data_IF_151401568912
#
_entry.id   IF_151401568912
#
_cell.length_a   1.000
_cell.length_b   1.000
_cell.length_c   1.000
_cell.angle_alpha   90.00
_cell.angle_beta   90.00
_cell.angle_gamma   90.00
#
_symmetry.space_group_name_H-M   'P 1'
#
loop_
_entity.id
_entity.type
_entity.pdbx_description
1 polymer ?
#
# COMPACT_ATOMS: atom_id res chain seq x y z
N UNK A 1 30.26 -9.32 -23.36
CA UNK A 1 28.91 -8.58 -24.41
C UNK A 1 27.30 -8.84 -23.56
N UNK A 2 27.50 -9.89 -23.05
CA UNK A 2 26.08 -10.25 -22.55
C UNK A 2 25.70 -9.88 -20.96
N UNK A 3 26.91 -10.31 -20.39
CA UNK A 3 26.50 -9.16 -19.03
C UNK A 3 26.05 -7.36 -19.09
N UNK A 4 26.62 -6.81 -19.46
CA UNK A 4 25.95 -5.48 -20.32
C UNK A 4 24.35 -5.12 -20.76
N UNK A 5 24.28 -6.45 -21.61
CA UNK A 5 22.86 -6.43 -22.20
C UNK A 5 21.84 -6.94 -21.16
N UNK A 6 22.04 -7.89 -19.77
CA UNK A 6 21.15 -8.45 -19.03
C UNK A 6 21.53 -7.11 -17.87
N UNK A 7 22.49 -6.51 -17.82
CA UNK A 7 22.42 -5.37 -16.82
C UNK A 7 21.70 -4.36 -17.82
N UNK A 8 21.30 -3.73 -18.62
CA UNK A 8 20.70 -2.76 -18.87
C UNK A 8 19.23 -3.36 -19.19
N UNK A 9 19.22 -4.93 -19.55
CA UNK A 9 17.67 -5.14 -19.72
C UNK A 9 16.90 -4.80 -17.86
N UNK A 10 17.40 -5.24 -17.01
CA UNK A 10 17.61 -4.98 -15.63
C UNK A 10 17.12 -3.69 -14.85
N UNK A 11 18.17 -2.72 -15.37
CA UNK A 11 17.66 -1.21 -15.42
C UNK A 11 16.13 -0.88 -16.09
N UNK A 12 16.19 -1.05 -17.11
CA UNK A 12 15.06 -0.34 -17.74
C UNK A 12 13.77 -1.00 -17.51
N UNK A 13 13.59 -3.04 -16.82
CA UNK A 13 12.27 -3.43 -16.02
C UNK A 13 11.97 -2.56 -15.10
N UNK A 14 13.26 -2.65 -14.37
CA UNK A 14 13.12 -1.59 -12.43
C UNK A 14 12.45 -0.41 -13.14
N UNK A 15 12.88 0.48 -14.05
CA UNK A 15 12.57 1.54 -14.31
C UNK A 15 10.96 1.50 -15.10
N UNK A 16 10.66 0.66 -15.62
CA UNK A 16 9.59 0.45 -16.62
C UNK A 16 8.51 -0.17 -15.16
N UNK A 17 8.49 -0.58 -14.35
CA UNK A 17 8.05 -1.72 -13.17
C UNK A 17 8.10 -0.70 -12.49
N UNK A 18 8.58 0.64 -11.63
CA UNK A 18 8.30 1.81 -11.16
C UNK A 18 7.72 2.26 -11.95
N UNK A 19 8.05 2.95 -12.82
CA UNK A 19 7.25 4.28 -13.35
C UNK A 19 5.48 3.24 -13.40
N UNK A 20 5.22 2.01 -13.84
CA UNK A 20 3.82 1.27 -14.15
C UNK A 20 3.53 1.34 -12.79
N UNK A 21 3.63 1.28 -11.51
CA UNK A 21 3.43 1.21 -10.14
C UNK A 21 3.25 2.79 -9.83
N UNK A 22 4.14 3.34 -10.11
CA UNK A 22 3.16 4.86 -9.33
C UNK A 22 2.13 5.49 -10.69
N UNK A 23 2.41 5.42 -11.81
CA UNK A 23 1.49 5.89 -12.70
C UNK A 23 0.26 4.99 -12.75
N UNK A 24 -0.34 3.94 -12.62
CA UNK A 24 -0.91 3.13 -12.56
C UNK A 24 -2.10 3.57 -11.43
N UNK A 25 -3.58 3.01 -11.82
CA UNK A 25 -5.20 3.22 -11.22
C UNK A 25 -4.49 2.52 -9.80
N UNK A 26 -4.95 3.44 -8.92
CA UNK A 26 -5.62 2.28 -7.89
C UNK A 26 -6.25 1.80 -7.66
N UNK A 27 -6.30 -0.14 -7.06
CA UNK A 27 -7.32 -0.66 -7.42
C UNK A 27 -8.78 -0.75 -6.87
N UNK A 28 -9.71 -0.12 -6.37
CA UNK A 28 -10.57 -0.66 -5.72
C UNK A 28 -10.67 -1.79 -4.52
N UNK A 29 -10.58 -1.42 -3.76
CA UNK A 29 -10.89 -2.70 -2.51
C UNK A 29 -12.21 -3.32 -2.70
N UNK A 30 -12.56 -4.79 -2.40
CA UNK A 30 -13.29 -5.56 -2.21
C UNK A 30 -13.22 -6.27 -1.21
N UNK A 31 -14.25 -7.25 -0.41
CA UNK A 31 -14.20 -7.86 0.61
C UNK A 31 -13.52 -9.19 0.28
N UNK A 32 -13.59 -9.51 -1.18
CA UNK A 32 -13.18 -10.93 -1.66
C UNK A 32 -11.17 -10.60 -1.72
N UNK A 33 -10.78 -11.59 -0.69
CA UNK A 33 -9.35 -11.50 -0.67
C UNK A 33 -8.60 -11.77 -2.19
N UNK A 34 -7.84 -11.07 -2.83
CA UNK A 34 -7.15 -11.97 -3.82
C UNK A 34 -6.23 -12.74 -3.75
N UNK A 35 -6.20 -13.79 -4.29
CA UNK A 35 -5.22 -14.57 -4.55
C UNK A 35 -3.65 -13.99 -5.04
N UNK A 36 -4.03 -13.39 -5.79
CA UNK A 36 -2.70 -12.87 -6.95
C UNK A 36 -2.74 -11.33 -7.31
N UNK A 37 -1.93 -10.55 -7.14
CA UNK A 37 -1.90 -8.74 -7.39
C UNK A 37 -0.80 -8.33 -7.99
N UNK A 38 -1.11 -7.97 -9.58
CA UNK A 38 0.15 -7.13 -10.07
C UNK A 38 0.21 -5.70 -9.00
N UNK A 39 1.27 -5.24 -9.22
CA UNK A 39 1.14 -3.69 -8.48
C UNK A 39 -0.06 -3.65 -7.76
N UNK A 40 -0.01 -4.26 -6.63
CA UNK A 40 -1.01 -3.92 -5.29
C UNK A 40 -0.86 -2.35 -4.39
N UNK A 41 -1.72 -1.43 -5.10
CA UNK A 41 -2.56 -0.53 -4.53
C UNK A 41 -3.51 0.26 -4.47
N UNK A 42 -4.01 0.40 -3.38
CA UNK A 42 -5.59 0.15 -3.03
C UNK A 42 -6.05 1.52 -3.01
N UNK A 43 -7.34 1.73 -3.43
CA UNK A 43 -8.11 2.94 -2.82
C UNK A 43 -9.37 1.71 -2.03
N UNK A 44 -9.84 2.74 -0.80
CA UNK A 44 -10.67 1.97 -0.17
C UNK A 44 -11.95 3.00 0.88
N UNK A 45 -13.09 2.72 0.12
CA UNK A 45 -13.98 3.41 0.70
C UNK A 45 -14.59 3.26 2.11
N UNK A 46 -14.71 4.15 2.91
CA UNK A 46 -15.10 3.63 4.43
C UNK A 46 -16.68 4.46 4.66
N UNK A 47 -17.32 3.84 5.85
CA UNK A 47 -18.84 4.65 6.61
C UNK A 47 -18.39 5.13 7.96
N UNK A 48 -16.90 4.37 8.37
CA UNK A 48 -16.70 5.25 9.52
C UNK A 48 -16.36 6.64 9.73
N UNK A 49 -16.09 7.20 11.06
CA UNK A 49 -15.68 8.35 11.16
C UNK A 49 -14.26 8.61 10.48
N UNK A 50 -13.73 9.79 9.92
CA UNK A 50 -12.26 9.48 10.14
C UNK A 50 -11.49 9.49 10.37
N UNK A 51 -11.62 10.13 11.99
CA UNK A 51 -11.20 9.73 13.80
C UNK A 51 -10.74 8.34 14.16
N UNK A 52 -11.74 7.52 13.47
CA UNK A 52 -12.14 6.44 13.56
C UNK A 52 -10.63 5.57 13.00
N UNK A 53 -10.85 5.84 11.33
CA UNK A 53 -9.87 5.27 10.67
C UNK A 53 -8.49 5.85 11.05
N UNK A 54 -7.99 6.91 11.10
CA UNK A 54 -7.02 7.52 11.93
C UNK A 54 -6.40 6.82 13.16
N UNK A 55 -7.40 6.41 14.00
CA UNK A 55 -6.76 5.93 15.46
C UNK A 55 -6.98 3.96 14.97
N UNK A 56 -7.68 3.90 14.15
CA UNK A 56 -6.81 2.24 13.43
C UNK A 56 -5.58 2.20 13.17
N UNK A 57 -5.65 3.05 11.89
CA UNK A 57 -4.13 3.39 11.60
C UNK A 57 -3.12 3.10 12.37
N UNK A 58 -3.27 4.12 13.35
CA UNK A 58 -2.12 4.24 14.61
C UNK A 58 -2.20 2.74 15.48
N UNK A 59 -3.32 2.12 15.87
CA UNK A 59 -3.35 0.72 16.51
C UNK A 59 -2.14 -0.15 16.06
N UNK A 60 -2.47 -0.44 14.17
CA UNK A 60 -2.04 -1.18 13.46
C UNK A 60 0.14 -0.59 13.14
N UNK A 61 0.19 0.65 13.96
CA UNK A 61 1.43 0.70 13.82
C UNK A 61 1.89 1.82 12.50
N UNK A 62 0.47 2.41 11.74
CA UNK A 62 1.02 3.51 10.86
C UNK A 62 1.41 4.87 11.73
N UNK A 63 2.25 5.56 11.54
CA UNK A 63 2.20 7.24 12.19
C UNK A 63 2.37 8.07 10.89
N UNK A 64 1.85 9.40 11.60
CA UNK A 64 1.49 10.49 10.33
C UNK A 64 2.63 11.32 10.75
N UNK A 65 2.99 11.77 9.19
CA UNK A 65 3.90 12.29 8.59
C UNK A 65 3.74 13.91 8.86
N UNK A 66 4.66 14.12 10.04
CA UNK A 66 4.71 15.10 10.51
C UNK A 66 4.78 16.94 9.59
N UNK A 67 4.98 16.63 8.08
CA UNK A 67 4.94 17.22 7.37
C UNK A 67 3.48 17.49 6.54
N UNK A 68 2.47 16.42 6.37
CA UNK A 68 1.37 16.36 5.18
C UNK A 68 0.58 15.59 6.54
N UNK A 69 -0.63 16.14 6.92
CA UNK A 69 -1.60 16.20 7.66
C UNK A 69 -2.42 15.26 6.78
N UNK A 70 -3.17 14.07 7.30
CA UNK A 70 -3.72 12.77 6.58
C UNK A 70 -2.72 12.00 5.73
N UNK A 71 -1.80 11.92 5.94
CA UNK A 71 -0.79 11.23 5.26
C UNK A 71 -0.13 9.86 6.49
N UNK A 72 0.11 8.85 6.03
CA UNK A 72 0.18 8.25 7.40
C UNK A 72 1.40 7.18 6.85
N UNK A 73 2.85 7.10 7.56
CA UNK A 73 3.58 5.98 6.83
C UNK A 73 3.83 5.03 7.89
N UNK A 74 4.32 3.40 7.67
CA UNK A 74 4.65 2.32 8.41
C UNK A 74 5.58 1.80 7.75
N UNK A 75 6.85 1.48 8.59
CA UNK A 75 7.97 0.49 8.12
C UNK A 75 8.00 -0.59 8.45
N UNK A 76 7.06 -1.57 8.43
CA UNK A 76 7.18 -2.99 8.79
C UNK A 76 5.88 -3.24 8.60
N UNK A 77 5.69 -4.64 7.26
CA UNK A 77 4.35 -5.26 7.32
C UNK A 77 4.75 -6.88 7.85
N UNK A 78 3.69 -7.32 8.52
CA UNK A 78 3.76 -8.60 9.47
C UNK A 78 2.93 -9.48 8.15
N UNK A 79 3.61 -10.71 8.05
CA UNK A 79 3.27 -12.00 7.41
C UNK A 79 4.22 -12.16 6.02
N UNK A 80 4.31 -13.51 5.52
CA UNK A 80 5.29 -14.17 4.84
C UNK A 80 6.01 -13.23 3.70
N UNK A 81 5.83 -12.57 3.60
CA UNK A 81 7.27 -12.09 2.68
C UNK A 81 8.16 -11.24 3.05
N UNK A 82 9.41 -12.24 2.25
CA UNK A 82 10.57 -11.48 2.49
C UNK A 82 10.71 -9.80 2.58
N UNK A 83 9.64 -9.06 3.04
CA UNK A 83 10.05 -7.67 2.68
C UNK A 83 9.41 -7.09 4.06
N UNK A 84 10.80 -7.64 4.90
CA UNK A 84 10.66 -6.79 6.51
C UNK A 84 10.83 -5.33 6.10
N UNK A 85 11.04 -4.68 5.25
CA UNK A 85 11.58 -3.11 4.87
C UNK A 85 10.25 -2.26 4.23
N UNK A 86 9.19 -2.65 3.75
CA UNK A 86 8.21 -2.58 3.00
C UNK A 86 7.55 -0.94 3.56
N UNK A 87 8.05 0.25 2.75
CA UNK A 87 7.66 1.63 3.50
C UNK A 87 6.40 1.64 3.05
N UNK A 88 5.48 1.69 3.73
CA UNK A 88 3.96 2.02 3.27
C UNK A 88 3.34 3.13 4.00
N UNK A 89 2.58 3.90 2.55
CA UNK A 89 1.80 4.82 3.15
C UNK A 89 0.57 4.82 2.87
N UNK A 90 -0.74 5.26 3.98
CA UNK A 90 -1.63 5.47 3.56
C UNK A 90 -2.10 6.90 3.61
N UNK A 91 -2.92 7.62 2.79
CA UNK A 91 -3.21 8.96 2.14
C UNK A 91 -5.05 8.91 2.76
N UNK A 92 -5.29 9.49 3.61
CA UNK A 92 -6.89 9.69 3.56
C UNK A 92 -7.20 11.12 3.15
N UNK A 93 -8.47 10.54 2.17
CA UNK A 93 -8.97 11.87 1.08
C UNK A 93 -10.03 11.72 1.94
N UNK A 94 -10.60 13.12 2.77
CA UNK A 94 -11.99 13.16 3.24
C UNK A 94 -12.77 13.64 2.76
N UNK A 95 -12.96 14.00 1.37
CA UNK A 95 -13.87 14.57 0.62
C UNK A 95 -14.56 13.70 0.22
N UNK A 96 -13.90 12.40 0.16
CA UNK A 96 -14.35 11.29 -0.54
C UNK A 96 -14.44 10.62 0.51
N UNK A 97 -14.91 10.36 1.70
CA UNK A 97 -14.93 9.26 2.75
C UNK A 97 -14.00 8.02 2.19
N UNK A 98 -12.57 8.25 2.11
CA UNK A 98 -11.87 7.08 1.43
C UNK A 98 -10.22 7.36 1.58
N UNK A 99 -9.26 6.01 1.67
CA UNK A 99 -7.76 5.94 2.10
C UNK A 99 -7.12 5.57 0.71
N UNK A 100 -6.20 5.97 0.34
CA UNK A 100 -5.24 5.28 -0.58
C UNK A 100 -4.45 4.52 0.06
N UNK A 101 -4.29 3.35 0.20
CA UNK A 101 -3.03 2.27 0.91
C UNK A 101 -1.70 1.63 -0.67
N UNK A 102 -0.80 2.43 -0.24
CA UNK A 102 0.83 1.88 -1.07
C UNK A 102 1.68 1.89 -0.51
N UNK A 103 2.59 1.27 -1.56
CA UNK A 103 3.67 1.11 -0.52
C UNK A 103 4.57 2.53 -1.72
N UNK A 104 5.84 2.99 -1.07
CA UNK A 104 6.50 4.24 -1.40
C UNK A 104 7.30 4.00 -2.42
N UNK A 105 8.11 2.75 -2.58
CA UNK A 105 8.80 2.36 -3.67
C UNK A 105 8.17 1.94 -4.64
N UNK A 106 7.88 0.62 -4.66
CA UNK A 106 6.70 0.14 -5.66
C UNK A 106 6.89 -1.63 -4.81
N UNK A 107 5.75 -1.90 -5.55
CA UNK A 107 5.39 -3.23 -5.03
C UNK A 107 5.10 -4.27 -6.63
N UNK A 108 5.88 -5.41 -6.97
CA UNK A 108 5.39 -5.67 -8.66
C UNK A 108 4.37 -7.07 -8.31
N UNK A 109 4.32 -7.90 -7.32
CA UNK A 109 2.70 -8.68 -7.18
C UNK A 109 3.05 -8.81 -5.40
N UNK A 110 1.66 -8.83 -4.96
CA UNK A 110 1.37 -9.63 -3.40
C UNK A 110 0.36 -10.75 -3.85
N UNK A 111 0.20 -11.83 -2.87
CA UNK A 111 -0.75 -12.51 -2.35
C UNK A 111 -2.02 -12.14 -1.45
N UNK A 112 -2.10 -10.40 -1.98
CA UNK A 112 -3.37 -9.81 -0.68
C UNK A 112 -2.56 -9.76 0.43
N UNK A 113 -1.61 -9.35 0.93
CA UNK A 113 -1.12 -8.72 1.95
C UNK A 113 -1.37 -6.95 1.92
N UNK A 114 -0.90 -6.18 1.00
CA UNK A 114 -1.64 -5.22 0.78
C UNK A 114 -3.21 -4.86 1.08
N UNK A 115 -3.65 -6.14 0.79
CA UNK A 115 -5.46 -6.11 0.65
C UNK A 115 -5.96 -6.18 2.29
N UNK A 116 -4.61 -7.60 3.17
CA UNK A 116 -4.77 -7.94 4.33
C UNK A 116 -4.59 -6.29 5.31
N UNK A 117 -3.88 -5.52 5.20
CA UNK A 117 -3.43 -3.95 5.07
C UNK A 117 -5.25 -3.12 5.67
N UNK A 118 -5.33 -3.16 4.55
CA UNK A 118 -6.42 -2.57 4.06
C UNK A 118 -7.51 -2.78 5.04
N UNK A 119 -7.70 -4.22 5.06
CA UNK A 119 -8.93 -5.16 5.94
C UNK A 119 -8.71 -4.64 7.00
N UNK A 120 -7.58 -4.76 7.86
CA UNK A 120 -7.22 -4.46 9.37
C UNK A 120 -7.36 -2.66 9.56
N UNK A 121 -7.33 -1.72 8.84
CA UNK A 121 -7.36 -0.53 8.89
C UNK A 121 -9.26 -0.54 9.10
N UNK A 122 -9.51 -0.93 8.02
CA UNK A 122 -11.15 -1.00 7.96
C UNK A 122 -12.11 -1.54 8.89
N UNK A 123 -11.55 -2.77 9.27
CA UNK A 123 -12.12 -4.14 10.46
C UNK A 123 -12.06 -4.04 11.42
N UNK A 124 -11.00 -3.18 12.28
CA UNK A 124 -10.92 -2.65 13.93
C UNK A 124 -11.75 -3.01 14.33
N UNK A 125 -12.66 -3.52 14.48
CA UNK A 125 -13.37 -3.84 15.75
C UNK A 125 -12.46 -3.91 16.92
N UNK A 126 -12.85 -3.48 17.92
CA UNK A 126 -12.06 -3.93 18.85
C UNK A 126 -12.61 -4.94 19.10
N UNK A 127 -10.97 -5.70 19.81
CA UNK A 127 -11.40 -6.65 20.65
C UNK A 127 -12.10 -7.09 21.72
#
# INVERSE_FOLDING_TARGET
MDYVIILVTCILFLAYSKYSYSSGPFKQWQNAQPKFVWFPKYIVSFDQPISEIQNNLQKIGFVEVATQEGVYTRGKVYGDFSAKHLLLQVEILEDKKSFRLLAKTFVLFDTGDLWRVCKEVVSSKNP
#
